data_IF_537367378790
#
_entry.id   IF_537367378790
#
_cell.length_a   1.000
_cell.length_b   1.000
_cell.length_c   1.000
_cell.angle_alpha   90.00
_cell.angle_beta   90.00
_cell.angle_gamma   90.00
#
_symmetry.space_group_name_H-M   'P 1'
#
loop_
_entity.id
_entity.type
_entity.pdbx_description
1 polymer ?
#
# COMPACT_ATOMS: atom_id res chain seq x y z
N UNK A 1 -16.43 13.10 10.71
CA UNK A 1 -15.77 12.35 11.16
C UNK A 1 -14.82 13.15 12.07
N UNK A 2 -14.42 12.80 13.26
CA UNK A 2 -12.98 13.74 14.16
C UNK A 2 -11.95 14.03 13.59
N UNK A 3 -11.13 14.99 14.46
CA UNK A 3 -9.96 15.40 13.58
C UNK A 3 -9.06 14.21 13.41
N UNK A 4 -9.24 13.32 14.73
CA UNK A 4 -8.33 11.75 14.92
C UNK A 4 -8.74 11.04 14.06
N UNK A 5 -9.77 11.11 13.61
CA UNK A 5 -10.35 9.81 11.78
C UNK A 5 -9.33 9.93 10.48
N UNK A 6 -9.40 11.39 10.45
CA UNK A 6 -8.66 11.70 9.77
C UNK A 6 -7.18 11.82 9.63
N UNK A 7 -6.47 12.10 10.75
CA UNK A 7 -5.43 11.80 11.20
C UNK A 7 -4.77 10.66 11.03
N UNK A 8 -5.51 9.49 11.55
CA UNK A 8 -5.48 7.86 11.32
C UNK A 8 -5.37 7.53 9.49
N UNK A 9 -6.74 7.70 9.12
CA UNK A 9 -6.72 7.95 7.64
C UNK A 9 -5.94 8.54 6.74
N UNK A 10 -5.29 9.48 6.72
CA UNK A 10 -4.55 10.10 6.07
C UNK A 10 -3.30 9.50 6.49
N UNK A 11 -2.70 9.49 7.63
CA UNK A 11 -1.04 8.77 8.03
C UNK A 11 -0.82 7.60 7.30
N UNK A 12 -1.91 6.66 7.55
CA UNK A 12 -1.99 5.05 7.30
C UNK A 12 -1.97 4.91 5.90
N UNK A 13 -3.05 5.68 4.83
CA UNK A 13 -3.07 5.82 3.54
C UNK A 13 -1.70 6.44 3.01
N UNK A 14 -1.41 7.35 3.20
CA UNK A 14 -0.21 7.84 2.51
C UNK A 14 1.05 6.52 3.09
N UNK A 15 1.43 6.08 4.34
CA UNK A 15 2.55 5.17 4.16
C UNK A 15 2.34 4.10 3.54
N UNK A 16 1.08 3.76 3.09
CA UNK A 16 0.56 2.61 2.12
C UNK A 16 0.94 2.86 0.95
N UNK A 17 0.68 3.93 0.32
CA UNK A 17 1.17 4.79 -0.62
C UNK A 17 2.30 4.92 -1.11
N UNK A 18 3.18 5.24 0.09
CA UNK A 18 4.80 5.18 -0.36
C UNK A 18 5.47 4.05 0.05
N UNK A 19 5.30 3.36 0.65
CA UNK A 19 5.60 1.67 0.65
C UNK A 19 5.72 1.29 -0.75
N UNK A 20 4.43 1.26 -1.38
CA UNK A 20 3.49 0.52 -2.27
C UNK A 20 4.63 1.01 -3.49
N UNK A 21 4.77 2.47 -3.86
CA UNK A 21 5.65 3.28 -5.19
C UNK A 21 7.33 2.88 -4.67
N UNK A 22 7.89 2.67 -3.09
CA UNK A 22 9.13 2.37 -3.12
C UNK A 22 9.21 1.12 -3.83
N UNK A 23 7.86 0.08 -3.43
CA UNK A 23 8.35 -1.38 -4.06
C UNK A 23 8.44 -1.61 -5.57
N UNK A 24 7.17 -1.05 -6.03
CA UNK A 24 7.03 -0.87 -7.39
C UNK A 24 8.80 -0.87 -8.21
N UNK A 25 9.53 -0.29 -8.19
CA UNK A 25 11.17 0.14 -9.03
C UNK A 25 11.63 -1.51 -8.70
N UNK A 26 11.60 -1.92 -7.17
CA UNK A 26 12.52 -2.71 -7.11
C UNK A 26 11.86 -4.16 -7.66
N UNK A 27 10.67 -4.46 -8.10
CA UNK A 27 9.60 -5.31 -8.49
C UNK A 27 10.49 -5.13 -9.76
N UNK A 28 10.83 -4.15 -10.42
CA UNK A 28 10.42 -4.03 -12.14
C UNK A 28 11.83 -4.29 -12.08
N UNK A 29 13.06 -3.74 -11.62
CA UNK A 29 14.19 -4.15 -11.90
C UNK A 29 14.58 -5.69 -11.78
N UNK A 30 14.18 -6.19 -10.62
CA UNK A 30 14.40 -7.84 -10.16
C UNK A 30 13.35 -8.65 -11.45
N UNK A 31 12.10 -8.08 -11.91
CA UNK A 31 11.68 -8.91 -12.83
C UNK A 31 12.03 -8.63 -14.73
N UNK A 32 12.85 -7.42 -14.75
CA UNK A 32 13.61 -7.34 -15.52
C UNK A 32 15.40 -8.04 -15.71
N UNK A 33 15.85 -7.97 -14.91
CA UNK A 33 17.13 -8.37 -14.67
C UNK A 33 17.06 -10.58 -14.81
N UNK A 34 15.86 -11.06 -14.31
CA UNK A 34 15.63 -12.32 -14.97
C UNK A 34 15.06 -12.59 -16.52
N UNK A 35 14.63 -11.08 -16.92
CA UNK A 35 13.89 -11.59 -18.35
C UNK A 35 14.69 -10.94 -19.84
N UNK A 36 15.63 -9.72 -18.85
CA UNK A 36 17.08 -9.21 -20.01
C UNK A 36 17.53 -10.29 -21.12
N UNK A 37 18.28 -11.34 -20.64
CA UNK A 37 18.65 -12.23 -21.90
C UNK A 37 18.02 -12.45 -22.62
N UNK A 38 16.54 -12.64 -22.42
CA UNK A 38 15.68 -13.26 -23.43
C UNK A 38 15.33 -12.15 -24.15
N UNK A 39 15.01 -10.43 -23.73
CA UNK A 39 14.58 -9.29 -24.65
C UNK A 39 15.68 -9.13 -25.63
N UNK A 40 16.92 -9.47 -25.24
CA UNK A 40 18.02 -8.82 -25.90
C UNK A 40 18.74 -10.41 -26.69
N UNK A 41 18.00 -11.09 -26.76
CA UNK A 41 18.42 -12.34 -27.63
C UNK A 41 16.82 -12.29 -28.48
N UNK A 42 16.00 -11.93 -28.70
CA UNK A 42 14.57 -12.11 -29.60
C UNK A 42 14.56 -10.61 -29.88
N UNK A 43 16.06 -9.87 -29.93
CA UNK A 43 15.63 -8.30 -30.65
C UNK A 43 13.96 -7.36 -30.33
N UNK A 44 13.72 -7.70 -29.30
CA UNK A 44 12.25 -7.20 -28.97
C UNK A 44 12.84 -5.55 -28.94
N UNK A 45 10.89 -5.19 -29.89
CA UNK A 45 10.65 -4.04 -29.85
C UNK A 45 11.05 -3.11 -28.66
N UNK A 46 11.63 -1.96 -28.28
CA UNK A 46 11.53 -0.89 -27.13
C UNK A 46 9.94 -1.06 -26.44
N UNK A 47 9.15 -0.82 -27.55
CA UNK A 47 7.67 0.19 -27.02
C UNK A 47 6.88 -1.70 -26.71
N UNK A 48 7.27 -2.79 -27.62
CA UNK A 48 6.77 -3.64 -26.73
C UNK A 48 7.24 -4.03 -24.82
N UNK A 49 8.69 -3.78 -24.89
CA UNK A 49 8.88 -3.90 -23.46
C UNK A 49 8.39 -3.44 -22.47
N UNK A 50 8.07 -1.49 -23.05
CA UNK A 50 7.59 -0.70 -22.04
C UNK A 50 5.95 -1.30 -21.97
N UNK A 51 5.56 -1.75 -22.27
CA UNK A 51 4.13 -2.51 -22.41
C UNK A 51 4.22 -3.48 -21.41
N UNK A 52 4.94 -4.26 -22.15
CA UNK A 52 5.03 -5.66 -20.85
C UNK A 52 4.90 -5.11 -19.44
N UNK A 53 6.24 -4.09 -19.32
CA UNK A 53 6.89 -3.85 -17.74
C UNK A 53 5.16 -3.16 -16.89
N UNK A 54 4.57 -1.86 -18.31
CA UNK A 54 3.21 -1.73 -17.47
C UNK A 54 2.49 -2.34 -17.24
N UNK A 55 2.16 -3.44 -17.78
CA UNK A 55 1.19 -4.73 -17.33
C UNK A 55 1.70 -5.46 -16.20
N UNK A 56 2.66 -5.46 -16.07
CA UNK A 56 3.67 -6.28 -14.84
C UNK A 56 3.86 -5.68 -13.68
N UNK A 57 3.38 -3.91 -13.91
CA UNK A 57 3.54 -2.98 -13.06
C UNK A 57 2.44 -3.14 -11.93
N UNK A 58 0.77 -3.33 -13.17
CA UNK A 58 -0.37 -3.22 -12.39
C UNK A 58 -0.44 -4.91 -11.98
N UNK A 59 -0.16 -5.52 -12.42
CA UNK A 59 -0.21 -6.82 -11.79
C UNK A 59 0.67 -7.20 -10.80
N UNK A 60 1.60 -7.15 -10.52
CA UNK A 60 2.57 -6.90 -9.12
C UNK A 60 2.39 -5.89 -8.74
N UNK A 61 1.65 -4.08 -8.48
CA UNK A 61 1.09 -3.67 -7.27
C UNK A 61 -0.13 -3.90 -6.99
N UNK A 62 -1.39 -4.57 -7.84
CA UNK A 62 -2.73 -5.37 -6.90
C UNK A 62 -1.81 -6.76 -6.43
N UNK A 63 -0.91 -7.85 -6.46
CA UNK A 63 -0.92 -8.77 -5.62
C UNK A 63 0.07 -7.76 -3.97
N UNK A 64 0.58 -6.56 -4.11
CA UNK A 64 1.25 -5.91 -3.21
C UNK A 64 0.21 -5.17 -1.88
N UNK A 65 -0.60 -5.02 -2.80
CA UNK A 65 -1.64 -4.30 -2.23
C UNK A 65 -2.18 -4.96 -0.41
N UNK A 66 -2.59 -6.45 -0.37
CA UNK A 66 -3.06 -6.48 1.03
C UNK A 66 -1.84 -6.96 2.17
N UNK A 67 -0.31 -6.99 1.23
CA UNK A 67 0.55 -6.86 1.98
C UNK A 67 0.68 -5.32 2.45
N UNK A 68 1.04 -5.06 1.82
CA UNK A 68 1.51 -3.27 2.53
C UNK A 68 0.21 -2.75 3.17
N UNK A 69 -0.98 -3.21 2.72
CA UNK A 69 -2.18 -2.58 3.65
C UNK A 69 -1.89 -2.93 5.02
N UNK A 70 -1.67 -4.17 5.40
CA UNK A 70 -1.60 -4.76 6.37
C UNK A 70 -0.15 -4.47 7.46
N UNK A 71 1.02 -4.03 6.33
CA UNK A 71 2.39 -3.20 6.95
C UNK A 71 2.07 -1.79 7.46
N UNK A 72 1.26 -1.25 6.44
CA UNK A 72 0.87 0.41 6.68
C UNK A 72 0.23 0.58 8.22
N UNK A 73 -1.27 -0.36 8.35
CA UNK A 73 -1.94 -0.48 9.41
C UNK A 73 -1.00 -0.66 11.06
N UNK A 74 -0.18 -1.94 10.46
CA UNK A 74 0.94 -2.14 11.60
C UNK A 74 2.18 -1.28 12.07
N UNK A 75 2.45 -0.27 11.05
CA UNK A 75 3.26 0.78 11.53
C UNK A 75 2.70 1.61 11.91
N UNK A 76 1.91 2.07 11.41
CA UNK A 76 1.14 3.02 11.74
C UNK A 76 0.64 3.17 13.33
N UNK A 77 -0.20 2.04 13.52
CA UNK A 77 -0.80 1.55 14.82
C UNK A 77 0.49 1.51 16.04
N UNK A 78 1.40 0.85 15.72
CA UNK A 78 2.84 0.93 17.00
C UNK A 78 3.17 1.87 16.77
N UNK A 79 3.41 2.51 15.79
CA UNK A 79 3.95 4.46 16.00
C UNK A 79 2.88 5.19 16.86
N UNK A 80 1.59 5.13 16.79
CA UNK A 80 0.82 5.62 17.79
C UNK A 80 0.44 5.12 19.40
N UNK A 81 0.67 3.70 19.16
CA UNK A 81 0.84 3.27 20.41
C UNK A 81 2.44 3.60 21.22
N UNK A 82 3.69 4.12 20.55
CA UNK A 82 4.49 4.59 20.94
C UNK A 82 4.78 5.68 21.51
N UNK A 83 3.89 6.62 20.79
CA UNK A 83 4.01 7.67 21.23
C UNK A 83 2.69 7.92 22.58
N UNK A 84 2.13 6.68 22.85
CA UNK A 84 0.83 6.40 24.22
C UNK A 84 -0.69 7.62 23.78
N UNK A 85 -0.68 7.72 22.37
CA UNK A 85 -1.64 8.50 22.09
C UNK A 85 -3.57 7.03 21.71
N UNK A 86 -2.80 5.93 21.73
CA UNK A 86 -3.71 4.94 21.51
C UNK A 86 -4.16 5.19 23.07
N UNK A 87 -3.44 4.96 24.44
CA UNK A 87 -3.72 4.84 25.66
C UNK A 87 -4.67 6.48 25.92
N UNK A 88 -4.13 7.10 25.50
CA UNK A 88 -4.86 8.55 25.95
C UNK A 88 -6.28 8.50 25.30
N UNK A 89 -6.33 8.13 24.14
CA UNK A 89 -7.65 7.34 23.40
C UNK A 89 -8.88 6.95 24.28
N UNK A 90 -8.09 5.89 24.13
CA UNK A 90 -9.13 5.27 25.08
C UNK A 90 -9.56 5.26 26.53
N UNK A 91 -8.46 6.10 27.41
CA UNK A 91 -8.73 6.48 28.88
C UNK A 91 -9.75 7.52 28.70
N UNK A 92 -9.82 8.36 27.20
CA UNK A 92 -11.17 9.19 27.24
C UNK A 92 -12.10 9.12 27.09
N UNK A 93 -12.51 7.60 27.19
CA UNK A 93 -13.99 7.09 27.41
C UNK A 93 -14.54 7.07 26.24
N UNK A 94 -13.65 6.80 25.30
CA UNK A 94 -14.21 6.55 23.79
C UNK A 94 -13.61 4.83 23.82
N UNK A 95 -14.55 4.42 23.14
CA UNK A 95 -14.48 2.92 22.60
C UNK A 95 -13.47 2.18 21.64
N UNK A 96 -13.15 1.49 21.64
CA UNK A 96 -12.06 0.58 20.93
C UNK A 96 -12.69 0.69 19.32
N UNK A 97 -14.27 0.25 19.64
CA UNK A 97 -14.95 -0.04 17.99
C UNK A 97 -15.13 1.29 17.39
N UNK A 98 -15.15 2.10 17.54
CA UNK A 98 -14.57 3.54 17.52
C UNK A 98 -13.35 4.23 16.92
N UNK A 99 -12.20 3.60 17.99
CA UNK A 99 -11.07 3.72 16.92
C UNK A 99 -10.64 3.00 16.10
N UNK A 100 -11.19 1.42 15.43
CA UNK A 100 -11.46 0.90 14.51
C UNK A 100 -11.75 1.61 13.43
N UNK A 101 -13.15 2.21 13.36
CA UNK A 101 -13.59 3.01 12.41
C UNK A 101 -12.79 3.42 11.33
N UNK A 102 -11.91 4.47 11.68
CA UNK A 102 -10.89 5.07 10.41
C UNK A 102 -10.25 4.10 9.65
N UNK A 103 -9.71 2.88 10.22
CA UNK A 103 -8.75 1.64 9.63
C UNK A 103 -10.16 1.01 9.20
N UNK A 104 -11.14 0.72 9.07
CA UNK A 104 -12.38 0.21 7.95
C UNK A 104 -12.53 0.60 6.99
N UNK A 105 -12.83 2.31 6.88
CA UNK A 105 -12.90 2.88 6.06
C UNK A 105 -11.89 2.97 5.13
N UNK A 106 -10.34 3.20 5.45
CA UNK A 106 -9.35 3.30 5.09
C UNK A 106 -9.62 1.64 4.13
N UNK A 107 -9.57 0.52 4.76
CA UNK A 107 -9.14 -1.04 4.04
C UNK A 107 -10.51 -0.98 2.74
N UNK A 108 -11.74 -0.33 3.35
CA UNK A 108 -12.61 -0.48 2.41
C UNK A 108 -12.27 0.18 1.08
N UNK A 109 -11.68 1.37 0.83
CA UNK A 109 -11.02 2.33 0.39
C UNK A 109 -10.20 1.22 -0.74
N UNK A 110 -9.14 0.95 -0.32
CA UNK A 110 -8.16 0.33 -0.41
C UNK A 110 -8.71 -1.00 -1.45
N UNK A 111 -9.44 -1.73 -0.43
CA UNK A 111 -10.45 -2.64 -1.26
C UNK A 111 -11.06 -2.49 -2.61
N UNK A 112 -11.60 -0.99 -2.54
CA UNK A 112 -12.06 -0.75 -3.83
C UNK A 112 -11.46 -0.71 -4.80
N UNK A 113 -10.01 0.32 -4.27
CA UNK A 113 -9.10 0.50 -5.68
C UNK A 113 -8.41 -0.85 -6.14
N UNK A 114 -8.59 -2.16 -4.96
CA UNK A 114 -8.11 -2.84 -5.48
C UNK A 114 -8.96 -3.96 -6.62
N UNK A 115 -9.88 -3.74 -6.31
CA UNK A 115 -11.12 -3.87 -7.20
C UNK A 115 -11.52 -3.53 -8.88
N UNK A 116 -11.16 -2.54 -8.84
CA UNK A 116 -10.72 -1.31 -10.22
C UNK A 116 -9.90 -1.43 -10.89
N UNK A 117 -8.43 -1.82 -10.28
CA UNK A 117 -7.11 -2.13 -10.66
C UNK A 117 -6.93 -3.34 -11.17
N UNK A 118 -7.68 -4.05 -10.82
CA UNK A 118 -8.13 -5.53 -11.68
C UNK A 118 -8.47 -5.35 -12.93
#
# INVERSE_FOLDING_TARGET
>A
MKILDWYILKRYLFTFFIILLLFIPIGITVHLAEKIGKILENEVPLGEVLLYFLDFTIYFAHLLFPLFLFLSVIWFTSKLANNTEVIAFLSSGVSFSRFLRPYMIGASIVAILALVLV
#
